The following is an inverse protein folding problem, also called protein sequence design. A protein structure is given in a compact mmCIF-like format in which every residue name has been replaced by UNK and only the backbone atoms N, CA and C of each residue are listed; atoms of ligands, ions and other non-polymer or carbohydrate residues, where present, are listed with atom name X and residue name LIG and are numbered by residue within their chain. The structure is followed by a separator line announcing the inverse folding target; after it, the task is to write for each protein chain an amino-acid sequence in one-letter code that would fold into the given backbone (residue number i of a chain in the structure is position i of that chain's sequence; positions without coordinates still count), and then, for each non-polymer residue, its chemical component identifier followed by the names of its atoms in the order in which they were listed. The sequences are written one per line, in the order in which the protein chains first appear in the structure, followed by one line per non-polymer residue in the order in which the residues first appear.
data_IF_557945415943
#
_entry.id   IF_557945415943
#
_cell.length_a   1.000
_cell.length_b   1.000
_cell.length_c   1.000
_cell.angle_alpha   90.00
_cell.angle_beta   90.00
_cell.angle_gamma   90.00
#
_symmetry.space_group_name_H-M   'P 1'
#
loop_
_entity.id
_entity.type
_entity.pdbx_description
1 polymer ?
#
# COMPACT_ATOMS: atom_id res chain seq x y z
N UNK A 1 -14.18 -42.78 33.96
CA UNK A 1 -12.97 -42.05 32.93
C UNK A 1 -13.86 -41.92 31.85
N UNK A 2 -13.95 -40.52 31.81
CA UNK A 2 -14.78 -39.64 30.75
C UNK A 2 -13.98 -39.42 29.70
N UNK A 3 -14.43 -39.97 28.87
CA UNK A 3 -13.94 -39.96 26.87
C UNK A 3 -14.14 -38.52 26.82
N UNK A 4 -13.39 -37.44 26.88
CA UNK A 4 -13.03 -35.78 26.11
C UNK A 4 -13.72 -36.23 24.40
N UNK A 5 -14.37 -36.13 24.21
CA UNK A 5 -14.96 -35.73 22.43
C UNK A 5 -14.25 -34.85 21.71
N UNK A 6 -12.91 -34.67 21.26
CA UNK A 6 -12.70 -33.54 21.11
C UNK A 6 -13.53 -32.80 19.24
N UNK A 7 -14.57 -32.08 19.24
CA UNK A 7 -15.10 -31.73 18.10
C UNK A 7 -13.89 -31.10 17.40
N UNK A 8 -13.28 -31.80 16.70
CA UNK A 8 -13.22 -31.14 15.29
C UNK A 8 -13.38 -30.43 14.81
N UNK A 9 -12.96 -28.79 14.70
CA UNK A 9 -13.72 -28.04 14.07
C UNK A 9 -13.20 -28.52 12.30
N UNK A 10 -14.39 -28.77 11.65
CA UNK A 10 -13.90 -28.76 9.88
C UNK A 10 -13.27 -27.88 9.84
N UNK A 11 -11.83 -27.67 9.54
CA UNK A 11 -11.31 -26.90 8.29
C UNK A 11 -12.31 -26.54 7.26
N UNK A 12 -12.80 -25.66 6.90
CA UNK A 12 -13.74 -25.54 5.70
C UNK A 12 -12.18 -25.33 4.26
N UNK A 13 -11.83 -26.99 4.06
CA UNK A 13 -10.68 -26.61 3.12
C UNK A 13 -11.29 -26.28 1.75
N UNK A 14 -10.89 -24.51 1.15
CA UNK A 14 -11.86 -24.50 0.11
C UNK A 14 -11.36 -24.86 -1.09
N UNK A 15 -10.06 -25.62 -1.16
CA UNK A 15 -9.37 -26.64 -2.39
C UNK A 15 -10.34 -27.53 -2.88
N UNK A 16 -11.54 -28.10 -1.39
CA UNK A 16 -12.49 -29.16 -2.08
C UNK A 16 -13.30 -28.38 -2.84
N UNK A 17 -14.24 -27.02 -2.81
CA UNK A 17 -15.06 -26.75 -3.70
C UNK A 17 -14.71 -26.12 -4.69
N UNK A 18 -14.01 -25.69 -5.26
CA UNK A 18 -13.63 -25.15 -6.72
C UNK A 18 -13.52 -26.34 -7.89
N UNK A 19 -14.80 -26.25 -8.35
CA UNK A 19 -14.73 -27.02 -9.82
C UNK A 19 -15.04 -25.56 -10.46
N UNK A 20 -14.84 -24.76 -10.07
CA UNK A 20 -14.66 -23.48 -11.12
C UNK A 20 -13.97 -23.68 -12.15
N UNK A 21 -13.88 -23.67 -13.33
CA UNK A 21 -12.61 -23.67 -14.10
C UNK A 21 -11.71 -22.39 -13.83
N UNK A 22 -10.24 -22.80 -14.05
CA UNK A 22 -9.76 -21.49 -13.93
C UNK A 22 -9.79 -20.26 -15.36
N UNK A 23 -10.03 -19.27 -14.26
CA UNK A 23 -10.16 -18.08 -15.35
C UNK A 23 -8.85 -17.95 -16.45
N UNK A 24 -8.76 -17.91 -17.82
CA UNK A 24 -8.33 -18.59 -18.91
C UNK A 24 -6.90 -16.93 -18.71
N UNK A 25 -6.27 -17.15 -19.00
CA UNK A 25 -4.51 -16.75 -18.95
C UNK A 25 -5.04 -14.84 -19.89
N UNK A 26 -5.65 -15.59 -21.22
CA UNK A 26 -6.40 -14.20 -21.82
C UNK A 26 -7.32 -12.96 -21.13
N UNK A 27 -8.25 -14.07 -20.36
CA UNK A 27 -9.24 -13.57 -19.68
C UNK A 27 -8.57 -12.32 -18.48
N UNK A 28 -7.49 -12.37 -17.48
CA UNK A 28 -6.97 -11.58 -16.71
C UNK A 28 -6.26 -10.66 -17.39
N UNK A 29 -5.54 -11.16 -18.77
CA UNK A 29 -4.89 -10.35 -19.14
C UNK A 29 -6.17 -8.92 -19.65
N UNK A 30 -6.81 -9.85 -20.24
CA UNK A 30 -7.98 -8.82 -20.95
C UNK A 30 -8.76 -7.81 -19.65
N UNK A 31 -8.57 -8.39 -18.60
CA UNK A 31 -9.20 -7.40 -17.35
C UNK A 31 -8.10 -6.50 -17.11
N UNK A 32 -6.53 -6.80 -17.10
CA UNK A 32 -5.75 -5.85 -16.94
C UNK A 32 -5.86 -4.93 -18.22
N UNK A 33 -5.42 -5.65 -18.91
CA UNK A 33 -5.87 -4.27 -19.86
C UNK A 33 -6.51 -3.07 -20.34
N UNK A 34 -7.91 -3.63 -19.83
CA UNK A 34 -8.71 -3.28 -19.85
C UNK A 34 -9.03 -1.42 -18.84
N UNK A 35 -8.31 -2.21 -17.53
CA UNK A 35 -7.94 -1.42 -16.37
C UNK A 35 -6.77 -0.05 -16.83
N UNK A 36 -5.62 -0.99 -17.25
CA UNK A 36 -4.75 -0.09 -17.38
C UNK A 36 -4.42 0.99 -18.74
N UNK A 37 -5.66 0.59 -19.65
CA UNK A 37 -5.78 0.77 -20.85
C UNK A 37 -4.38 1.60 -21.65
N UNK A 38 -3.52 1.45 -22.52
CA UNK A 38 -2.82 2.04 -23.44
C UNK A 38 -2.71 3.20 -23.33
N UNK A 39 -4.05 3.76 -23.87
CA UNK A 39 -3.91 4.97 -23.58
C UNK A 39 -3.45 5.97 -22.55
N UNK A 40 -3.96 5.58 -21.19
CA UNK A 40 -2.61 5.41 -20.29
C UNK A 40 -1.48 6.35 -20.13
N UNK A 41 -0.90 5.25 -21.11
CA UNK A 41 0.16 5.07 -21.76
C UNK A 41 0.70 5.81 -22.93
N UNK A 42 -0.32 6.39 -23.53
CA UNK A 42 0.12 7.72 -24.83
C UNK A 42 1.25 8.15 -24.59
N UNK A 43 2.25 8.63 -24.98
CA UNK A 43 3.73 8.86 -25.19
C UNK A 43 3.91 9.87 -24.55
N UNK A 44 3.91 9.86 -23.31
CA UNK A 44 4.68 11.03 -22.65
C UNK A 44 6.07 11.42 -23.29
N UNK A 45 5.77 12.11 -23.88
CA UNK A 45 7.37 12.62 -24.65
C UNK A 45 8.30 13.31 -23.54
N UNK A 46 8.98 12.16 -22.94
CA UNK A 46 10.22 13.16 -22.18
C UNK A 46 10.72 13.84 -22.87
N UNK A 47 10.59 14.94 -23.00
CA UNK A 47 11.47 15.89 -23.92
C UNK A 47 13.13 16.15 -23.36
N UNK A 48 13.92 15.45 -23.32
CA UNK A 48 15.22 15.72 -23.35
C UNK A 48 15.47 16.72 -23.99
N UNK A 49 15.66 17.90 -23.52
CA UNK A 49 16.57 19.25 -23.86
C UNK A 49 17.97 18.77 -23.78
N UNK A 50 18.63 19.16 -24.84
CA UNK A 50 19.88 18.98 -25.29
C UNK A 50 20.48 20.17 -23.72
N UNK A 51 21.45 19.26 -22.86
CA UNK A 51 21.99 20.30 -21.86
C UNK A 51 22.83 21.32 -22.51
N UNK A 52 23.33 20.92 -23.53
CA UNK A 52 24.32 22.20 -24.31
C UNK A 52 23.51 22.96 -25.37
N UNK A 53 22.24 22.76 -25.45
CA UNK A 53 21.61 23.58 -26.42
C UNK A 53 20.10 23.37 -26.02
N UNK A 54 19.27 24.75 -24.84
CA UNK A 54 18.13 23.94 -24.69
C UNK A 54 17.12 23.92 -25.45
N UNK A 55 16.93 24.89 -26.44
CA UNK A 55 15.87 25.06 -27.46
C UNK A 55 16.47 23.58 -28.66
N UNK A 56 16.90 22.67 -28.62
CA UNK A 56 16.98 21.62 -29.41
C UNK A 56 16.59 20.43 -28.66
N UNK A 57 15.25 19.80 -29.41
CA UNK A 57 14.73 18.67 -29.03
C UNK A 57 15.70 17.61 -29.44
N UNK A 58 15.98 16.88 -29.06
CA UNK A 58 17.05 15.05 -29.18
C UNK A 58 15.62 14.44 -29.94
N UNK A 59 16.01 14.26 -31.05
CA UNK A 59 14.86 13.27 -32.14
C UNK A 59 15.66 12.17 -31.63
N UNK A 60 14.44 11.61 -30.72
CA UNK A 60 14.82 9.59 -30.40
C UNK A 60 14.69 8.99 -31.08
N UNK A 61 15.55 7.89 -31.89
CA UNK A 61 15.39 6.96 -32.68
C UNK A 61 14.56 6.78 -31.32
N UNK A 62 13.75 5.64 -32.85
CA UNK A 62 11.96 4.44 -32.32
C UNK A 62 12.99 3.99 -31.35
N UNK A 63 12.59 3.46 -30.42
CA UNK A 63 13.48 2.85 -29.62
C UNK A 63 12.13 1.15 -29.25
N UNK A 64 12.47 -0.18 -29.81
CA UNK A 64 11.28 -1.02 -29.68
C UNK A 64 10.66 -1.44 -28.05
N UNK A 65 11.80 -1.19 -27.23
CA UNK A 65 11.05 -0.68 -25.63
C UNK A 65 10.84 0.42 -25.19
N UNK A 66 9.57 0.55 -25.53
CA UNK A 66 8.55 2.26 -25.44
C UNK A 66 8.08 1.85 -23.50
N UNK A 67 7.89 2.85 -23.69
CA UNK A 67 6.88 3.00 -22.35
C UNK A 67 5.69 2.08 -22.00
N UNK A 68 5.13 2.01 -22.82
CA UNK A 68 3.71 0.60 -22.91
C UNK A 68 4.71 -0.24 -23.01
N UNK A 69 5.56 -0.46 -23.68
CA UNK A 69 6.37 -1.97 -23.76
C UNK A 69 6.64 -2.57 -22.45
N UNK A 70 7.43 -1.77 -21.71
CA UNK A 70 8.37 -1.61 -20.49
C UNK A 70 7.02 -2.14 -19.23
N UNK A 71 5.89 -1.34 -19.41
CA UNK A 71 4.73 -1.56 -18.15
C UNK A 71 3.96 -2.90 -18.77
N UNK A 72 4.11 -2.69 -19.73
CA UNK A 72 3.24 -4.04 -20.34
C UNK A 72 4.60 -5.62 -19.70
N UNK A 73 5.65 -5.42 -19.81
CA UNK A 73 6.60 -6.56 -19.36
C UNK A 73 6.77 -6.56 -17.92
N UNK A 74 6.76 -5.08 -17.11
CA UNK A 74 7.08 -5.13 -15.69
C UNK A 74 5.87 -5.60 -15.14
N UNK A 75 4.88 -5.03 -15.29
CA UNK A 75 3.56 -5.69 -14.54
C UNK A 75 3.04 -6.97 -15.33
N UNK A 76 3.65 -7.86 -16.21
CA UNK A 76 3.76 -9.15 -16.55
C UNK A 76 4.16 -9.52 -15.68
N UNK A 77 5.55 -9.38 -15.76
CA UNK A 77 6.26 -9.95 -15.00
C UNK A 77 5.92 -10.28 -13.20
N UNK A 78 5.28 -9.13 -12.93
CA UNK A 78 4.26 -9.27 -11.30
C UNK A 78 3.43 -10.08 -11.39
N UNK A 79 2.39 -9.98 -11.94
CA UNK A 79 1.17 -10.73 -12.37
C UNK A 79 1.45 -12.61 -12.46
N UNK A 80 2.19 -13.05 -13.50
CA UNK A 80 2.88 -14.22 -13.53
C UNK A 80 4.00 -14.85 -13.21
N UNK A 81 4.57 -13.84 -11.93
CA UNK A 81 5.42 -14.35 -10.97
C UNK A 81 6.39 -14.67 -11.72
N UNK A 82 7.02 -13.88 -12.78
CA UNK A 82 8.38 -14.18 -13.34
C UNK A 82 9.56 -13.81 -12.84
N UNK A 83 10.15 -15.05 -12.68
CA UNK A 83 11.52 -14.62 -10.98
C UNK A 83 12.35 -13.73 -11.87
N UNK A 84 12.30 -13.88 -13.67
CA UNK A 84 13.84 -13.28 -14.19
C UNK A 84 13.34 -12.53 -15.46
N UNK A 85 13.96 -11.61 -15.77
CA UNK A 85 13.73 -10.41 -17.14
C UNK A 85 14.28 -11.94 -18.12
N UNK A 86 14.72 -12.74 -18.19
CA UNK A 86 15.24 -13.87 -19.55
C UNK A 86 14.09 -14.65 -19.64
N UNK A 87 12.89 -14.75 -18.60
CA UNK A 87 12.30 -15.57 -19.29
C UNK A 87 10.83 -14.61 -19.32
N UNK A 88 10.25 -13.27 -19.05
CA UNK A 88 9.39 -12.40 -19.49
C UNK A 88 9.90 -12.21 -20.85
N UNK A 89 10.77 -12.54 -21.38
CA UNK A 89 11.95 -11.69 -22.79
C UNK A 89 11.50 -13.47 -23.54
N UNK A 90 11.26 -14.73 -23.24
CA UNK A 90 11.11 -15.81 -23.91
C UNK A 90 9.38 -15.67 -24.33
N UNK A 91 8.65 -15.61 -22.96
CA UNK A 91 7.30 -14.89 -23.31
C UNK A 91 6.76 -14.03 -24.01
N UNK A 92 7.22 -13.11 -23.74
CA UNK A 92 7.24 -11.74 -25.42
C UNK A 92 7.23 -11.86 -26.50
N UNK A 93 8.95 -12.80 -26.68
CA UNK A 93 9.14 -13.31 -27.82
C UNK A 93 7.71 -14.21 -28.32
N UNK A 94 7.25 -15.36 -28.11
CA UNK A 94 6.71 -16.47 -28.38
C UNK A 94 5.07 -15.95 -28.57
N UNK A 95 4.36 -15.27 -27.71
CA UNK A 95 3.06 -14.72 -27.54
C UNK A 95 2.65 -13.50 -27.46
N UNK A 96 3.70 -12.61 -27.35
CA UNK A 96 3.20 -11.28 -26.79
C UNK A 96 3.27 -11.03 -25.15
N UNK A 97 2.64 -9.85 -24.91
CA UNK A 97 2.56 -9.41 -23.38
C UNK A 97 1.47 -8.59 -23.03
N UNK A 98 -0.04 -8.53 -22.60
CA UNK A 98 -0.96 -7.92 -22.33
C UNK A 98 -1.63 -7.18 -23.67
N UNK A 99 -1.47 -5.80 -24.15
CA UNK A 99 -1.49 -5.23 -25.30
C UNK A 99 -0.22 -4.99 -26.00
N UNK A 100 0.68 -6.11 -25.91
CA UNK A 100 2.16 -6.07 -26.74
C UNK A 100 1.82 -7.26 -28.10
N UNK A 101 2.33 -7.41 -29.25
CA UNK A 101 2.26 -8.47 -30.06
C UNK A 101 3.59 -8.98 -29.47
N UNK A 102 3.75 -10.09 -29.88
CA UNK A 102 4.98 -10.76 -30.02
C UNK A 102 6.46 -10.26 -30.42
N UNK A 103 7.16 -10.03 -29.71
CA UNK A 103 8.78 -9.08 -29.63
C UNK A 103 9.96 -9.65 -29.49
N UNK A 104 10.63 -9.52 -30.60
CA UNK A 104 11.87 -10.33 -30.60
C UNK A 104 13.00 -8.96 -29.38
N UNK A 105 13.56 -9.15 -28.16
CA UNK A 105 14.24 -8.03 -27.29
C UNK A 105 15.31 -9.02 -27.12
N UNK A 106 16.37 -8.33 -26.68
CA UNK A 106 17.34 -9.19 -25.34
C UNK A 106 17.23 -9.12 -24.51
N UNK A 107 17.53 -9.91 -22.87
CA UNK A 107 17.60 -9.52 -21.93
C UNK A 107 18.08 -8.81 -21.50
N UNK A 108 19.24 -8.16 -22.57
CA UNK A 108 20.15 -6.92 -21.83
C UNK A 108 20.34 -6.01 -22.07
N UNK A 109 19.01 -5.69 -23.35
CA UNK A 109 18.05 -4.52 -23.63
C UNK A 109 16.83 -3.90 -22.81
N UNK A 110 16.44 -4.99 -22.50
CA UNK A 110 15.08 -4.77 -21.23
C UNK A 110 16.16 -4.58 -19.86
N UNK A 111 17.07 -5.02 -19.71
CA UNK A 111 17.72 -4.45 -18.17
C UNK A 111 18.43 -2.78 -18.38
N UNK A 112 19.38 -3.09 -18.99
CA UNK A 112 19.45 -1.23 -19.29
C UNK A 112 18.63 -0.48 -19.86
N UNK A 113 17.32 -0.94 -20.63
CA UNK A 113 16.15 0.02 -20.40
C UNK A 113 15.35 0.50 -19.14
N UNK A 114 15.35 -0.27 -18.39
CA UNK A 114 14.96 -0.64 -16.90
C UNK A 114 15.97 0.15 -15.75
N UNK A 115 17.34 0.33 -16.10
CA UNK A 115 18.18 1.52 -15.60
C UNK A 115 18.05 2.95 -16.41
N UNK A 116 18.08 2.80 -17.19
CA UNK A 116 17.67 4.58 -18.31
C UNK A 116 16.43 4.88 -17.91
N UNK A 117 15.29 4.50 -18.04
CA UNK A 117 14.04 4.80 -17.94
C UNK A 117 13.65 5.48 -17.27
N UNK A 118 13.71 7.04 -16.58
CA UNK A 118 12.73 7.45 -15.05
C UNK A 118 12.15 6.31 -14.13
N UNK A 119 12.30 6.09 -12.87
CA UNK A 119 10.89 5.71 -12.22
C UNK A 119 10.07 6.47 -12.33
N UNK A 120 10.32 7.81 -11.90
CA UNK A 120 9.08 8.95 -11.75
C UNK A 120 7.69 8.61 -12.90
N UNK A 121 8.59 7.93 -14.30
CA UNK A 121 7.51 8.07 -15.31
C UNK A 121 6.55 6.89 -14.98
N UNK A 122 6.97 5.70 -14.17
CA UNK A 122 5.74 4.65 -13.54
C UNK A 122 5.10 4.85 -12.13
N UNK A 123 6.25 5.90 -11.64
CA UNK A 123 5.28 6.56 -9.97
C UNK A 123 4.38 7.35 -11.11
N UNK A 124 4.37 8.22 -11.88
CA UNK A 124 3.40 8.96 -12.31
C UNK A 124 1.76 8.09 -13.15
N UNK A 125 2.43 6.81 -13.38
CA UNK A 125 1.57 5.79 -14.26
C UNK A 125 0.43 5.43 -12.65
N UNK A 126 1.32 4.66 -11.55
CA UNK A 126 0.92 4.41 -10.63
C UNK A 126 -0.41 5.79 -9.89
N UNK A 127 0.29 6.90 -9.95
CA UNK A 127 -0.71 8.42 -9.58
C UNK A 127 -2.02 8.38 -10.19
N UNK A 128 -1.84 8.21 -11.50
CA UNK A 128 -3.26 8.06 -12.62
C UNK A 128 -3.95 7.12 -12.28
N UNK A 129 -3.41 5.89 -12.32
CA UNK A 129 -3.91 4.37 -11.99
C UNK A 129 -4.99 4.49 -10.74
N UNK A 130 -4.00 5.06 -9.91
CA UNK A 130 -4.74 5.04 -8.60
C UNK A 130 -6.10 6.38 -8.14
N UNK A 131 -5.89 7.11 -9.14
CA UNK A 131 -7.22 8.42 -9.45
C UNK A 131 -8.58 7.68 -10.26
N UNK A 132 -7.89 7.16 -11.65
CA UNK A 132 -8.62 6.85 -12.36
C UNK A 132 -9.32 5.35 -12.12
N UNK A 133 -9.38 4.41 -11.54
CA UNK A 133 -9.81 2.96 -10.90
C UNK A 133 -10.80 3.22 -10.23
N UNK A 134 -11.09 4.28 -9.08
CA UNK A 134 -12.17 4.05 -7.74
C UNK A 134 -13.60 4.55 -9.26
N UNK A 135 -13.36 5.31 -10.20
CA UNK A 135 -14.14 5.91 -11.10
C UNK A 135 -15.17 4.52 -12.36
N UNK A 136 -13.70 3.75 -12.55
CA UNK A 136 -14.58 2.69 -13.20
C UNK A 136 -14.45 1.36 -12.27
N UNK A 137 -14.64 1.64 -10.74
CA UNK A 137 -14.83 0.38 -9.45
C UNK A 137 -16.33 0.45 -9.48
N UNK A 138 -17.11 -0.83 -9.27
CA UNK A 138 -17.80 -1.00 -8.36
C UNK A 138 -18.19 -0.34 -7.26
N UNK A 139 -19.30 -0.12 -7.15
CA UNK A 139 -19.64 0.83 -5.31
C UNK A 139 -19.11 -0.16 -4.61
N UNK A 140 -18.60 -0.13 -3.75
CA UNK A 140 -17.85 -0.79 -2.72
C UNK A 140 -18.49 -0.51 -1.80
N UNK A 141 -18.92 -1.95 -1.58
CA UNK A 141 -19.56 -2.74 -0.18
C UNK A 141 -18.53 -2.71 1.29
N UNK A 142 -18.78 -1.93 2.03
CA UNK A 142 -18.15 -1.54 3.13
C UNK A 142 -19.73 -2.33 4.21
N UNK A 143 -18.33 -2.58 5.03
CA UNK A 143 -18.76 -2.96 6.75
C UNK A 143 -19.77 -1.98 7.17
N UNK A 144 -20.97 -2.06 8.09
CA UNK A 144 -21.80 -0.90 8.34
C UNK A 144 -20.54 0.08 9.35
N UNK A 145 -19.93 -0.45 10.26
CA UNK A 145 -19.11 0.35 11.01
C UNK A 145 -18.35 1.28 10.50
N UNK A 146 -18.07 1.20 9.08
CA UNK A 146 -17.04 2.46 8.58
C UNK A 146 -18.38 3.48 8.44
N UNK A 147 -19.74 3.52 8.40
CA UNK A 147 -20.39 4.59 7.51
C UNK A 147 -20.15 5.64 8.94
N UNK A 148 -20.45 5.67 9.72
CA UNK A 148 -20.38 6.85 10.79
C UNK A 148 -19.13 7.70 10.24
N UNK A 149 -17.81 7.24 10.53
CA UNK A 149 -16.53 7.98 10.13
C UNK A 149 -16.35 8.38 8.74
N UNK A 150 -16.88 7.77 7.79
CA UNK A 150 -17.02 8.18 6.40
C UNK A 150 -17.87 9.33 5.88
N UNK A 151 -18.61 9.51 6.81
CA UNK A 151 -19.31 10.34 6.61
C UNK A 151 -18.63 12.06 7.62
N UNK A 152 -17.59 12.00 8.08
CA UNK A 152 -17.11 13.17 8.63
C UNK A 152 -15.76 13.23 8.01
N UNK A 153 -14.73 12.22 7.41
CA UNK A 153 -13.83 12.22 7.13
C UNK A 153 -13.77 11.85 4.95
N UNK A 154 -13.41 12.37 4.70
CA UNK A 154 -13.65 11.98 3.08
C UNK A 154 -12.51 11.52 2.44
N UNK A 155 -11.65 11.05 3.38
CA UNK A 155 -10.47 10.14 3.01
C UNK A 155 -9.60 9.65 4.66
N UNK A 156 -9.86 8.12 4.73
CA UNK A 156 -9.58 7.72 6.01
C UNK A 156 -8.17 6.60 5.37
N UNK A 157 -6.87 6.98 5.79
CA UNK A 157 -5.93 6.37 5.18
C UNK A 157 -4.84 6.04 6.03
N UNK A 158 -3.92 4.66 5.96
CA UNK A 158 -3.26 4.29 6.80
C UNK A 158 -1.89 4.39 6.33
N UNK A 159 -0.96 4.77 6.83
CA UNK A 159 0.53 4.50 6.33
C UNK A 159 1.18 3.63 6.96
N UNK A 160 2.67 3.08 6.42
CA UNK A 160 3.34 2.07 7.11
C UNK A 160 4.62 2.12 6.27
N UNK A 161 6.07 1.66 7.05
CA UNK A 161 7.55 1.65 6.79
C UNK A 161 7.65 0.63 6.52
N UNK A 162 8.30 0.11 5.51
CA UNK A 162 9.48 -1.33 5.67
C UNK A 162 10.70 -1.10 5.12
N UNK A 163 11.41 -1.71 5.47
CA UNK A 163 12.78 -2.12 5.19
C UNK A 163 12.46 -3.20 4.03
N UNK A 164 13.56 -2.43 2.42
CA UNK A 164 13.77 -3.95 1.62
C UNK A 164 14.32 -5.36 2.01
N UNK A 165 15.24 -5.42 3.36
CA UNK A 165 15.38 -6.15 3.96
C UNK A 165 14.43 -7.12 5.23
N UNK A 166 13.59 -6.11 6.00
CA UNK A 166 12.11 -7.16 6.44
C UNK A 166 11.22 -7.65 5.79
N UNK A 167 10.80 -6.81 3.84
CA UNK A 167 10.10 -7.72 3.14
C UNK A 167 10.73 -8.75 2.69
N UNK A 168 11.65 -9.37 2.58
CA UNK A 168 12.30 -9.97 1.98
C UNK A 168 12.75 -11.50 2.96
N UNK A 169 12.95 -11.20 4.28
CA UNK A 169 12.85 -11.78 5.70
C UNK A 169 11.33 -12.70 5.90
N UNK A 170 10.32 -11.70 5.58
CA UNK A 170 9.08 -12.00 5.83
C UNK A 170 8.47 -13.59 4.77
N UNK A 171 9.05 -13.29 3.52
CA UNK A 171 9.33 -14.70 2.62
C UNK A 171 10.32 -15.87 3.06
N UNK A 172 10.32 -17.03 3.55
CA UNK A 172 10.67 -18.31 4.26
C UNK A 172 12.20 -18.46 3.38
N UNK A 173 11.59 -18.17 2.02
CA UNK A 173 12.79 -18.76 0.71
C UNK A 173 14.28 -17.66 1.08
N UNK A 174 14.03 -16.99 2.02
CA UNK A 174 15.75 -16.16 1.95
C UNK A 174 16.17 -16.08 3.49
N UNK A 175 16.19 -16.62 4.10
CA UNK A 175 16.35 -16.66 5.45
C UNK A 175 17.87 -17.05 5.37
N UNK A 176 18.86 -17.76 4.19
CA UNK A 176 19.78 -18.89 4.36
C UNK A 176 20.71 -18.31 3.46
N UNK A 177 20.47 -16.95 2.76
CA UNK A 177 21.49 -16.10 1.99
C UNK A 177 22.23 -15.18 2.62
N UNK A 178 23.01 -15.28 3.50
CA UNK A 178 24.21 -14.02 3.36
C UNK A 178 24.51 -13.62 1.70
N UNK A 179 24.32 -12.65 1.53
CA UNK A 179 24.47 -11.95 0.39
C UNK A 179 23.93 -10.40 0.44
N UNK A 180 24.79 -9.60 -0.40
CA UNK A 180 24.77 -7.77 -0.70
C UNK A 180 22.84 -7.96 -0.39
N UNK A 181 22.58 -7.26 0.90
CA UNK A 181 21.06 -6.63 0.69
C UNK A 181 21.17 -5.66 0.28
N UNK A 182 20.13 -5.45 -0.76
CA UNK A 182 19.62 -4.36 -1.29
C UNK A 182 19.22 -3.17 -0.55
N UNK A 183 20.01 -2.25 -0.12
CA UNK A 183 19.46 -1.71 1.34
C UNK A 183 18.11 -0.36 0.40
N UNK A 184 17.14 -0.62 1.46
CA UNK A 184 16.65 0.93 1.05
C UNK A 184 15.14 0.65 1.84
N UNK A 185 14.28 1.79 2.31
CA UNK A 185 13.15 1.82 2.49
C UNK A 185 11.76 1.87 1.75
N UNK A 186 10.61 1.55 1.67
CA UNK A 186 9.27 2.34 1.10
C UNK A 186 8.67 2.61 2.10
N UNK A 187 8.24 3.25 2.00
CA UNK A 187 6.66 4.31 2.54
C UNK A 187 5.35 3.81 1.71
N UNK A 188 4.43 3.38 2.22
CA UNK A 188 2.96 3.20 1.43
C UNK A 188 1.98 3.41 2.43
N UNK A 189 1.23 4.37 1.28
CA UNK A 189 -0.40 5.01 2.03
C UNK A 189 -1.56 4.23 0.98
N UNK A 190 -1.97 3.30 2.13
CA UNK A 190 -3.69 2.76 1.29
C UNK A 190 -4.90 3.49 2.34
N UNK A 191 -5.84 3.67 1.46
CA UNK A 191 -7.05 3.87 1.97
C UNK A 191 -7.62 2.41 2.94
N UNK A 192 -8.55 3.03 4.26
CA UNK A 192 -8.27 2.15 5.10
C UNK A 192 -9.34 1.31 4.76
N UNK A 193 -10.76 2.06 3.70
CA UNK A 193 -11.81 1.04 3.85
C UNK A 193 -11.39 0.37 2.19
N UNK A 194 -11.26 0.14 1.69
CA UNK A 194 -11.29 -0.17 0.12
C UNK A 194 -9.56 -0.91 0.12
N UNK A 195 -8.84 -0.48 0.88
CA UNK A 195 -7.45 -1.28 0.61
C UNK A 195 -6.84 -0.53 -0.50
N UNK A 196 -7.22 0.33 -1.37
CA UNK A 196 -6.61 0.69 -2.18
C UNK A 196 -5.54 1.90 -2.09
N UNK A 197 -4.25 1.36 -2.45
CA UNK A 197 -2.75 2.08 -2.34
C UNK A 197 -3.01 3.42 -2.91
N UNK A 198 -2.46 4.39 -2.21
CA UNK A 198 -2.53 6.12 -2.48
C UNK A 198 -1.59 6.85 -3.11
N UNK A 199 -0.78 6.35 -2.22
CA UNK A 199 0.67 6.87 -2.56
C UNK A 199 1.89 6.12 -2.21
N UNK A 200 3.34 6.08 -2.23
CA UNK A 200 4.53 5.18 -2.00
C UNK A 200 5.67 6.35 -2.22
N UNK A 201 6.25 6.10 -1.66
CA UNK A 201 8.17 6.67 -1.75
C UNK A 201 9.23 5.82 -1.49
N UNK A 202 9.88 6.00 -1.98
CA UNK A 202 11.28 4.76 -2.01
C UNK A 202 12.47 5.92 -1.07
N UNK A 203 13.32 5.48 -0.40
CA UNK A 203 14.22 5.55 -0.30
C UNK A 203 15.49 4.96 -0.01
N UNK A 204 16.52 5.36 -0.56
CA UNK A 204 17.68 4.16 -0.44
C UNK A 204 18.58 3.99 1.17
N UNK A 205 17.96 4.82 1.81
CA UNK A 205 18.64 4.97 3.46
C UNK A 205 17.58 3.88 4.35
N UNK A 206 18.05 2.92 4.31
CA UNK A 206 17.44 1.59 5.05
C UNK A 206 17.01 2.46 6.77
N UNK A 207 17.72 2.95 7.15
CA UNK A 207 17.98 3.61 8.10
C UNK A 207 16.95 4.83 8.68
N UNK A 208 16.83 5.84 7.23
CA UNK A 208 16.04 6.84 7.73
C UNK A 208 14.63 6.50 8.43
N UNK A 209 14.57 7.54 9.35
CA UNK A 209 13.40 8.15 10.28
C UNK A 209 12.16 8.06 9.72
N UNK A 210 10.91 7.37 9.63
CA UNK A 210 9.65 7.86 9.05
C UNK A 210 9.33 9.65 9.28
N UNK A 211 10.09 9.79 10.08
CA UNK A 211 9.41 11.22 10.56
C UNK A 211 9.88 12.47 9.42
N UNK A 212 11.35 11.99 8.24
CA UNK A 212 11.39 12.77 7.69
C UNK A 212 10.21 12.61 6.59
N UNK A 213 9.62 11.83 6.26
CA UNK A 213 8.75 11.77 5.15
C UNK A 213 7.51 12.73 5.57
N UNK A 214 7.34 13.33 6.70
CA UNK A 214 5.98 14.37 7.33
C UNK A 214 5.10 14.94 6.76
N UNK A 215 6.34 15.26 5.67
CA UNK A 215 5.60 16.54 4.86
C UNK A 215 4.85 16.06 3.50
N UNK A 216 5.24 15.41 2.99
CA UNK A 216 5.04 14.37 2.10
C UNK A 216 4.22 13.83 2.00
N UNK A 217 4.18 12.75 3.07
CA UNK A 217 2.66 12.14 3.51
C UNK A 217 1.76 13.15 3.82
N UNK A 218 1.93 14.01 4.71
CA UNK A 218 0.75 15.07 5.11
C UNK A 218 0.37 15.74 3.53
N UNK A 219 0.90 15.74 2.76
CA UNK A 219 0.53 16.38 1.30
C UNK A 219 -0.47 15.95 0.74
N UNK A 220 -0.47 14.21 0.62
CA UNK A 220 -1.02 13.30 0.16
C UNK A 220 -2.47 13.55 0.61
N UNK A 221 -2.62 13.58 1.65
CA UNK A 221 -3.72 13.82 2.56
C UNK A 221 -4.82 14.98 2.36
N UNK A 222 -6.08 14.89 1.61
CA UNK A 222 -6.96 16.10 2.00
C UNK A 222 -7.54 17.29 3.18
N UNK A 223 -7.28 18.12 3.53
CA UNK A 223 -8.07 18.67 4.04
C UNK A 223 -9.53 17.81 4.66
N UNK A 224 -9.35 17.53 6.49
CA UNK A 224 -10.78 16.98 6.66
C UNK A 224 -10.53 15.34 6.59
N UNK A 225 -9.49 15.01 6.22
CA UNK A 225 -8.89 13.44 5.89
C UNK A 225 -8.13 13.06 7.08
N UNK A 226 -8.26 11.24 7.47
CA UNK A 226 -7.71 11.24 8.82
C UNK A 226 -6.92 10.28 8.40
N UNK A 227 -5.51 10.40 9.24
CA UNK A 227 -4.55 9.10 9.05
C UNK A 227 -4.29 8.47 10.17
N UNK A 228 -3.97 7.56 9.82
CA UNK A 228 -3.60 6.38 11.17
C UNK A 228 -2.36 5.64 10.43
N UNK A 229 -1.53 5.39 11.95
CA UNK A 229 0.21 5.29 12.12
C UNK A 229 0.52 4.83 13.02
N UNK A 230 1.57 4.53 13.13
CA UNK A 230 2.34 3.74 14.10
C UNK A 230 3.26 4.49 15.33
N UNK A 231 3.62 4.14 16.02
CA UNK A 231 4.92 4.54 16.69
C UNK A 231 6.10 4.87 16.20
N UNK A 232 6.50 4.87 15.06
CA UNK A 232 7.69 5.11 13.89
C UNK A 232 7.47 6.57 13.48
N UNK A 233 6.36 7.07 13.01
CA UNK A 233 6.01 8.51 13.05
C UNK A 233 5.53 9.36 14.05
N UNK A 234 5.87 8.95 15.65
CA UNK A 234 5.52 10.10 16.48
C UNK A 234 6.15 11.12 16.58
N UNK A 235 5.88 11.95 16.10
CA UNK A 235 6.39 13.24 16.17
C UNK A 235 5.44 14.27 17.20
N UNK A 236 5.86 15.26 18.11
CA UNK A 236 5.03 16.41 18.56
C UNK A 236 4.86 17.62 17.32
N UNK A 237 5.54 17.95 16.62
CA UNK A 237 5.78 18.60 15.70
C UNK A 237 4.66 18.22 14.56
N UNK A 238 4.38 16.93 14.22
CA UNK A 238 4.01 16.45 13.04
C UNK A 238 2.30 16.70 13.59
N UNK A 239 2.33 16.24 15.52
CA UNK A 239 0.73 16.45 15.72
C UNK A 239 0.09 17.68 15.63
N UNK A 240 1.06 18.75 15.98
CA UNK A 240 0.71 20.43 15.53
C UNK A 240 0.24 20.72 13.73
N UNK A 241 0.81 19.86 13.09
CA UNK A 241 0.67 19.98 11.92
C UNK A 241 -0.17 19.97 10.81
N UNK A 242 -0.47 18.44 11.54
CA UNK A 242 -2.08 17.92 11.25
C UNK A 242 -3.04 19.04 12.03
N UNK A 243 -3.27 19.20 13.02
CA UNK A 243 -4.12 20.34 13.58
C UNK A 243 -3.82 21.78 12.80
N UNK A 244 -2.65 22.09 12.41
CA UNK A 244 -2.44 23.51 11.85
C UNK A 244 -3.22 23.20 10.22
N UNK A 245 -2.76 21.86 9.73
CA UNK A 245 -3.74 21.79 7.98
C UNK A 245 -4.70 21.27 8.07
N UNK A 246 -5.59 21.27 9.28
CA UNK A 246 -6.97 20.93 9.45
C UNK A 246 -7.10 19.62 9.21
N UNK A 247 -5.99 18.68 9.22
CA UNK A 247 -6.18 17.08 8.82
C UNK A 247 -6.34 16.47 10.29
N UNK A 248 -6.63 15.19 10.31
CA UNK A 248 -7.20 14.28 11.63
C UNK A 248 -5.65 12.85 11.84
N UNK A 249 -5.85 12.81 13.00
CA UNK A 249 -5.18 11.09 12.88
C UNK A 249 -5.43 10.71 14.06
N UNK A 250 -4.96 9.18 13.80
CA UNK A 250 -4.83 8.43 15.27
C UNK A 250 -3.34 7.78 15.09
N UNK A 251 -3.20 7.63 16.26
CA UNK A 251 -1.94 6.67 16.42
C UNK A 251 -2.06 6.11 18.44
N UNK A 252 -1.40 5.56 18.32
CA UNK A 252 -0.66 4.98 19.58
C UNK A 252 0.21 6.00 20.71
N UNK A 253 -0.26 6.16 21.62
CA UNK A 253 0.72 6.81 22.61
C UNK A 253 2.41 6.00 22.82
N UNK A 254 3.16 6.81 23.06
CA UNK A 254 4.11 5.79 23.00
C UNK A 254 4.47 6.23 24.43
N UNK A 255 5.27 5.02 25.44
CA UNK A 255 4.73 4.74 26.89
C UNK A 255 5.39 5.61 27.96
N UNK A 256 7.19 5.96 27.60
CA UNK A 256 7.33 6.99 28.39
C UNK A 256 7.12 8.58 27.72
N UNK A 257 5.98 8.75 27.13
CA UNK A 257 5.58 10.08 26.83
C UNK A 257 5.17 10.79 28.44
N UNK A 258 5.51 12.23 28.81
CA UNK A 258 4.69 12.71 29.46
C UNK A 258 3.44 13.40 28.91
N UNK A 259 2.84 13.41 29.48
CA UNK A 259 1.61 14.90 29.40
C UNK A 259 1.07 15.10 30.71
N UNK A 260 -0.04 16.10 30.72
CA UNK A 260 -0.71 16.86 31.48
C UNK A 260 -2.36 16.79 31.05
N UNK A 261 -2.94 16.28 31.74
CA UNK A 261 -4.25 15.61 31.60
C UNK A 261 -5.17 17.47 31.81
N UNK A 262 -5.52 18.14 30.77
CA UNK A 262 -6.54 19.03 31.26
C UNK A 262 -7.54 18.69 31.65
N UNK A 263 -8.52 17.93 31.11
CA UNK A 263 -10.40 17.08 31.56
C UNK A 263 -10.25 16.15 31.07
N UNK A 264 -10.89 15.45 31.91
CA UNK A 264 -11.63 14.24 31.77
C UNK A 264 -12.70 13.82 31.26
N UNK A 265 -13.10 13.65 30.31
CA UNK A 265 -14.47 13.86 29.22
C UNK A 265 -15.33 12.48 29.65
N UNK A 266 -14.56 11.33 30.27
CA UNK A 266 -15.35 10.28 30.50
C UNK A 266 -14.30 9.31 31.22
N UNK A 267 -14.82 8.25 32.23
CA UNK A 267 -13.82 7.24 32.97
C UNK A 267 -14.80 6.42 33.64
N UNK A 268 -14.26 5.47 33.80
CA UNK A 268 -14.73 4.18 34.18
C UNK A 268 -13.13 2.90 34.37
N UNK A 269 -13.67 2.13 35.38
CA UNK A 269 -12.49 1.40 35.27
C UNK A 269 -12.18 0.60 34.36
N UNK A 270 -12.60 0.40 33.15
CA UNK A 270 -11.97 -0.12 32.19
C UNK A 270 -11.72 0.55 30.91
N UNK A 271 -11.95 1.94 31.08
CA UNK A 271 -11.90 2.85 30.01
C UNK A 271 -11.87 4.62 30.46
N UNK A 272 -10.82 5.60 29.80
CA UNK A 272 -11.19 6.54 30.31
C UNK A 272 -10.60 7.50 28.88
N UNK A 273 -11.27 8.43 28.63
CA UNK A 273 -11.48 9.75 27.86
C UNK A 273 -10.78 10.99 28.15
N UNK A 274 -9.58 11.59 27.65
CA UNK A 274 -8.95 12.67 28.60
C UNK A 274 -8.68 13.57 27.45
N UNK A 275 -8.70 15.01 27.33
CA UNK A 275 -8.39 15.62 27.05
C UNK A 275 -6.80 15.99 27.91
N UNK A 276 -5.34 16.33 26.62
CA UNK A 276 -4.00 16.60 27.58
C UNK A 276 -3.33 17.31 26.62
N UNK A 277 -2.40 17.95 26.93
CA UNK A 277 -1.07 18.38 26.58
C UNK A 277 -0.04 17.39 26.42
N UNK A 278 0.62 16.75 25.61
CA UNK A 278 2.09 15.76 25.35
C UNK A 278 2.84 16.28 25.53
N UNK A 279 4.15 15.81 26.11
CA UNK A 279 5.27 16.22 25.74
C UNK A 279 5.83 17.14 26.97
N UNK A 280 4.91 17.27 28.05
CA UNK A 280 5.49 18.04 29.11
C UNK A 280 7.11 17.49 29.65
N UNK A 281 7.68 18.45 30.03
CA UNK A 281 9.31 18.46 30.18
C UNK A 281 10.15 18.53 29.06
N UNK A 282 9.62 18.34 27.81
CA UNK A 282 10.40 18.62 26.53
C UNK A 282 10.59 20.09 26.16
N UNK A 283 11.54 20.12 25.29
CA UNK A 283 11.78 21.37 24.49
C UNK A 283 10.77 22.05 23.86
N UNK A 284 10.41 20.85 23.29
CA UNK A 284 9.36 20.84 21.83
C UNK A 284 8.24 20.36 22.21
N UNK A 285 7.35 20.76 23.02
CA UNK A 285 6.41 19.85 23.29
C UNK A 285 5.06 20.54 22.12
N UNK A 286 4.39 19.27 22.07
CA UNK A 286 3.04 19.22 21.46
C UNK A 286 2.32 20.80 21.87
N UNK A 287 2.11 21.48 20.91
CA UNK A 287 0.97 22.68 21.47
C UNK A 287 -0.22 22.66 20.89
N UNK A 288 -1.05 21.96 20.31
CA UNK A 288 -2.33 21.53 20.40
C UNK A 288 -2.80 20.46 21.24
N UNK A 289 -4.18 20.65 22.20
CA UNK A 289 -4.47 19.62 22.62
C UNK A 289 -4.69 18.52 21.43
N UNK A 290 -4.68 17.23 22.83
CA UNK A 290 -5.15 15.99 21.98
C UNK A 290 -5.88 14.99 22.66
N UNK A 291 -6.88 14.43 22.53
CA UNK A 291 -7.44 13.52 23.14
C UNK A 291 -6.87 11.82 23.38
N UNK A 292 -7.01 11.57 24.46
CA UNK A 292 -6.29 10.20 24.52
C UNK A 292 -7.96 8.99 24.76
N UNK A 293 -7.61 7.94 24.19
CA UNK A 293 -9.07 7.73 24.82
C UNK A 293 -8.08 5.66 25.00
N UNK A 294 -8.16 5.66 26.31
CA UNK A 294 -7.40 4.63 27.14
C UNK A 294 -8.60 3.40 27.47
N UNK A 295 -7.82 2.23 27.23
CA UNK A 295 -9.02 0.93 27.39
C UNK A 295 -8.55 -0.24 27.82
N UNK A 296 -8.57 -0.87 29.19
CA UNK A 296 -8.31 -1.81 29.61
C UNK A 296 -8.98 -3.25 29.33
N UNK A 297 -7.81 -3.75 28.55
CA UNK A 297 -8.14 -5.34 27.69
C UNK A 297 -6.77 -6.45 28.25
N UNK A 298 -7.46 -7.03 28.79
CA UNK A 298 -6.72 -8.29 28.98
C UNK A 298 -5.53 -8.03 30.37
N UNK A 299 -5.70 -6.93 31.28
CA UNK A 299 -4.70 -6.75 32.31
C UNK A 299 -4.10 -5.21 31.60
N UNK A 300 -4.18 -5.35 30.62
CA UNK A 300 -2.86 -4.13 29.66
C UNK A 300 -3.97 -2.72 29.40
N UNK A 301 -3.56 -1.52 29.61
CA UNK A 301 -3.75 -0.47 29.05
C UNK A 301 -3.46 0.00 27.70
N UNK A 302 -4.29 0.34 26.58
CA UNK A 302 -4.04 0.34 25.49
C UNK A 302 -4.56 1.89 25.43
N UNK A 303 -3.89 3.16 25.17
CA UNK A 303 -3.53 4.30 25.13
C UNK A 303 -3.86 4.50 23.27
N UNK A 304 -4.22 5.21 22.65
CA UNK A 304 -4.22 5.58 21.58
C UNK A 304 -5.10 7.39 21.52
N UNK A 305 -4.31 8.11 20.40
CA UNK A 305 -4.44 9.41 20.96
C UNK A 305 -4.79 9.97 19.37
N UNK A 306 -5.73 11.04 19.50
CA UNK A 306 -5.86 11.50 18.30
C UNK A 306 -5.79 13.09 18.52
N UNK A 307 -5.73 13.90 17.19
CA UNK A 307 -6.24 15.64 17.86
C UNK A 307 -7.58 15.80 17.34
N UNK A 308 -8.70 14.67 16.72
CA UNK A 308 -10.21 15.05 16.33
C UNK A 308 -11.19 14.72 17.80
N UNK A 309 -10.89 16.09 18.64
CA UNK A 309 -11.32 16.40 19.97
C UNK A 309 -12.79 15.82 19.99
N UNK A 310 -13.52 16.06 19.15
CA UNK A 310 -15.04 15.89 19.38
C UNK A 310 -15.50 14.55 19.26
N UNK A 311 -15.69 13.84 20.66
CA UNK A 311 -16.48 12.13 20.59
C UNK A 311 -17.65 12.13 19.59
N UNK A 312 -18.42 13.26 19.08
CA UNK A 312 -19.12 12.81 17.99
C UNK A 312 -18.88 13.02 16.77
N UNK A 313 -17.93 13.65 16.64
CA UNK A 313 -17.15 13.20 14.69
C UNK A 313 -16.80 11.89 15.20
N UNK A 314 -15.49 11.97 16.23
CA UNK A 314 -14.58 10.47 16.14
C UNK A 314 -15.22 9.75 17.73
N UNK A 315 -15.82 8.80 17.79
CA UNK A 315 -15.94 8.47 18.73
C UNK A 315 -14.94 7.27 19.58
N UNK A 316 -14.87 7.26 20.91
CA UNK A 316 -13.45 6.37 21.28
C UNK A 316 -13.94 5.29 20.82
N UNK A 317 -14.55 4.59 20.35
CA UNK A 317 -14.76 3.11 19.76
C UNK A 317 -14.23 3.30 18.41
N UNK A 318 -14.74 4.10 17.75
CA UNK A 318 -13.94 4.17 16.30
C UNK A 318 -12.54 4.52 16.34
N UNK A 319 -11.81 5.56 17.27
CA UNK A 319 -10.30 5.56 17.60
C UNK A 319 -9.24 4.47 17.60
N UNK A 320 -10.22 3.80 18.54
CA UNK A 320 -9.79 1.89 19.15
C UNK A 320 -9.75 1.16 17.71
N UNK A 321 -11.01 0.91 16.74
CA UNK A 321 -11.37 0.25 15.92
C UNK A 321 -10.16 0.60 14.98
N UNK A 322 -10.16 1.94 14.13
CA UNK A 322 -8.95 2.34 13.34
C UNK A 322 -7.69 2.12 13.47
N UNK A 323 -7.12 2.30 14.73
CA UNK A 323 -5.69 1.78 15.34
C UNK A 323 -5.84 0.23 15.33
N UNK A 324 -6.48 -0.15 15.44
CA UNK A 324 -6.42 -1.87 15.39
C UNK A 324 -6.82 -2.23 13.82
N UNK A 325 -7.27 -1.15 13.20
CA UNK A 325 -7.35 -1.67 11.82
C UNK A 325 -5.92 -1.01 11.16
N UNK A 326 -4.93 -0.50 11.68
CA UNK A 326 -3.69 -0.37 11.01
C UNK A 326 -2.64 -1.67 10.82
N UNK A 327 -2.92 -2.88 11.23
CA UNK A 327 -2.65 -4.29 11.08
C UNK A 327 -2.52 -4.48 9.53
N UNK A 328 -4.30 -3.73 8.85
CA UNK A 328 -4.69 -4.51 7.53
C UNK A 328 -3.71 -4.03 6.63
N UNK A 329 -2.50 -2.70 6.46
CA UNK A 329 -1.60 -2.62 5.99
C UNK A 329 -0.36 -3.42 6.00
N UNK A 330 -0.21 -4.39 6.98
CA UNK A 330 0.54 -5.63 7.18
C UNK A 330 0.26 -6.48 5.81
N UNK A 331 -0.93 -7.03 6.21
CA UNK A 331 -1.71 -8.06 4.93
C UNK A 331 -1.34 -6.99 3.37
N UNK A 332 -0.99 -5.79 3.11
CA UNK A 332 -1.09 -5.40 2.09
C UNK A 332 0.21 -5.06 1.71
N UNK A 333 1.61 -5.38 2.96
CA UNK A 333 3.13 -5.39 2.80
C UNK A 333 2.66 -7.13 2.52
N UNK A 334 2.53 -7.81 3.39
CA UNK A 334 2.87 -9.47 3.20
C UNK A 334 2.14 -9.73 1.61
N UNK A 335 0.85 -9.05 1.19
CA UNK A 335 0.52 -9.05 -0.24
C UNK A 335 1.48 -9.35 -1.01
N UNK A 336 1.97 -7.69 -1.24
CA UNK A 336 2.83 -7.09 -1.88
C UNK A 336 4.06 -8.01 -2.18
N UNK A 337 4.66 -8.36 -1.11
CA UNK A 337 5.86 -9.43 -1.14
C UNK A 337 5.62 -10.46 -1.02
N UNK A 338 4.77 -11.06 -0.76
CA UNK A 338 4.63 -12.64 -0.99
C UNK A 338 4.07 -13.04 -2.76
N UNK A 339 2.88 -12.10 -3.02
CA UNK A 339 2.86 -11.91 -4.70
C UNK A 339 3.64 -11.58 -4.90
N UNK A 340 4.69 -11.01 -5.79
CA UNK A 340 5.44 -10.54 -6.39
C UNK A 340 7.21 -10.65 -5.89
N UNK A 341 7.05 -11.91 -5.02
CA UNK A 341 8.34 -12.04 -5.13
C UNK A 341 9.34 -11.02 -5.18
N UNK A 342 9.58 -10.38 -4.38
CA UNK A 342 10.91 -8.89 -4.29
C UNK A 342 11.75 -9.69 -3.40
N UNK A 343 11.55 -11.16 -3.46
CA UNK A 343 13.14 -11.59 -3.22
C UNK A 343 14.06 -11.55 -4.27
N UNK A 344 13.06 -11.43 -5.41
CA UNK A 344 14.14 -11.24 -6.87
C UNK A 344 14.08 -9.81 -7.57
N UNK A 345 14.93 -9.26 -7.02
CA UNK A 345 15.40 -7.87 -7.95
C UNK A 345 15.72 -8.03 -8.71
N UNK A 346 14.74 -7.89 -9.94
CA UNK A 346 15.07 -8.08 -11.03
C UNK A 346 16.23 -7.32 -12.17
N UNK A 347 17.21 -6.59 -11.48
CA UNK A 347 18.45 -5.62 -11.33
C UNK A 347 18.64 -4.69 -10.17
N UNK A 348 20.28 -4.55 -10.34
CA UNK A 348 20.95 -3.91 -8.87
C UNK A 348 20.88 -2.30 -8.58
N UNK A 349 20.10 -1.75 -9.62
CA UNK A 349 20.15 0.01 -10.11
C UNK A 349 18.85 0.06 -9.20
N UNK A 350 18.88 1.44 -8.32
CA UNK A 350 17.49 1.93 -7.77
C UNK A 350 16.54 1.95 -8.44
N UNK A 351 17.07 2.39 -9.64
CA UNK A 351 16.03 2.81 -10.24
C UNK A 351 15.06 1.75 -10.98
N UNK A 352 15.56 0.69 -11.11
CA UNK A 352 14.82 -0.90 -11.16
C UNK A 352 14.13 -1.35 -10.45
N UNK A 353 14.23 -0.87 -8.84
CA UNK A 353 14.15 -1.81 -7.88
C UNK A 353 12.69 -0.94 -7.46
N UNK A 354 12.79 0.82 -7.94
CA UNK A 354 11.60 1.32 -7.78
C UNK A 354 10.47 0.87 -8.95
N UNK A 355 11.07 0.69 -10.27
CA UNK A 355 10.11 0.17 -11.78
C UNK A 355 9.51 -0.95 -10.62
N UNK A 356 10.17 -1.61 -10.54
CA UNK A 356 9.61 -3.06 -9.80
C UNK A 356 8.59 -2.91 -8.46
N UNK A 357 8.68 -2.36 -7.48
CA UNK A 357 7.75 -1.16 -6.38
C UNK A 357 6.57 -0.45 -6.92
N UNK A 358 6.82 0.54 -8.01
CA UNK A 358 5.61 1.03 -8.81
C UNK A 358 5.10 -0.02 -9.53
N UNK A 359 5.38 -1.26 -9.93
CA UNK A 359 4.20 -2.23 -11.02
C UNK A 359 3.56 -2.96 -10.09
N UNK A 360 4.30 -3.11 -8.67
CA UNK A 360 3.37 -4.02 -7.58
C UNK A 360 2.43 -3.23 -7.45
N UNK A 361 2.46 -1.95 -7.23
CA UNK A 361 1.53 -1.19 -6.46
C UNK A 361 0.31 -1.08 -7.26
N UNK A 362 0.79 -0.90 -8.59
CA UNK A 362 0.10 -1.03 -9.97
C UNK A 362 -0.86 -1.96 -10.08
N UNK A 363 -0.51 -3.47 -10.10
CA UNK A 363 -0.80 -4.63 -10.09
C UNK A 363 -2.12 -4.94 -8.72
N UNK A 364 -1.18 -4.61 -7.90
CA UNK A 364 -2.15 -4.36 -6.42
C UNK A 364 -3.59 -3.85 -6.46
N UNK A 365 -3.08 -2.66 -7.12
CA UNK A 365 -4.17 -1.27 -6.82
C UNK A 365 -5.48 -2.78 -7.88
N UNK A 366 -5.32 -3.08 -9.30
CA UNK A 366 -5.87 -3.34 -9.97
C UNK A 366 -6.66 -4.76 -9.43
N UNK A 367 -5.87 -5.65 -8.47
CA UNK A 367 -6.23 -6.90 -7.65
C UNK A 367 -7.36 -6.49 -6.55
N UNK A 368 -6.87 -5.31 -6.06
CA UNK A 368 -8.13 -4.73 -4.73
C UNK A 368 -9.49 -4.38 -5.76
N UNK A 369 -9.46 -3.55 -7.19
CA UNK A 369 -10.37 -3.32 -7.92
C UNK A 369 -11.30 -4.98 -8.47
N UNK A 370 -10.68 -5.91 -8.68
CA UNK A 370 -11.20 -7.27 -8.62
C UNK A 370 -12.15 -7.94 -7.20
N UNK A 371 -11.17 -7.47 -6.27
CA UNK A 371 -11.84 -7.79 -5.24
C UNK A 371 -12.94 -6.90 -4.71
N UNK A 372 -13.22 -5.86 -5.14
CA UNK A 372 -14.48 -5.14 -5.04
C UNK A 372 -15.60 -5.61 -6.00
N UNK A 373 -14.87 -6.05 -7.24
CA UNK A 373 -16.31 -6.45 -8.29
C UNK A 373 -16.54 -8.32 -7.49
N UNK A 374 -15.59 -8.42 -7.31
CA UNK A 374 -16.51 -9.75 -6.55
C UNK A 374 -17.11 -9.63 -5.33
N UNK A 375 -16.75 -8.44 -4.05
CA UNK A 375 -17.50 -8.78 -3.34
C UNK A 375 -18.93 -8.03 -3.64
N UNK A 376 -18.91 -7.17 -4.25
CA UNK A 376 -20.37 -6.73 -5.06
C UNK A 376 -20.98 -7.76 -5.32
N UNK A 377 -20.77 -8.70 -6.24
CA UNK A 377 -21.03 -9.72 -6.93
C UNK A 377 -21.69 -10.85 -5.67
N UNK A 378 -21.01 -10.83 -4.88
CA UNK A 378 -21.67 -11.70 -3.69
C UNK A 378 -22.65 -11.11 -2.92
N UNK A 379 -22.65 -9.76 -2.91
CA UNK A 379 -23.50 -9.05 -1.79
C UNK A 379 -22.74 -8.70 -0.17
N UNK A 380 -21.37 -9.14 -0.46
CA UNK A 380 -20.35 -9.08 0.80
C UNK A 380 -19.80 -7.85 1.10
N UNK A 381 -19.06 -7.37 2.44
CA UNK A 381 -18.21 -6.41 2.56
C UNK A 381 -16.94 -7.18 2.42
N UNK A 382 -16.39 -5.79 1.44
CA UNK A 382 -14.90 -6.10 1.44
C UNK A 382 -14.03 -6.74 2.20
N UNK A 383 -13.91 -6.19 3.50
CA UNK A 383 -13.06 -6.94 4.08
C UNK A 383 -13.71 -8.72 4.70
N UNK A 384 -14.29 -9.20 4.12
CA UNK A 384 -14.56 -10.32 3.75
C UNK A 384 -13.82 -11.24 3.03
N UNK A 385 -13.39 -10.71 1.58
CA UNK A 385 -12.86 -10.47 0.46
C UNK A 385 -11.47 -10.87 1.02
N UNK A 386 -10.77 -12.29 0.73
CA UNK A 386 -9.44 -12.38 1.08
C UNK A 386 -8.93 -11.93 -0.80
N UNK A 387 -8.04 -10.91 -0.57
CA UNK A 387 -6.85 -10.60 -1.43
C UNK A 387 -6.36 -12.17 -1.82
N UNK A 388 -5.65 -12.44 -1.26
CA UNK A 388 -4.59 -13.74 -1.10
C UNK A 388 -5.24 -14.60 -2.02
N UNK A 389 -6.85 -14.94 -1.49
CA UNK A 389 -8.08 -16.59 -2.62
C UNK A 389 -8.06 -15.57 -3.79
N UNK A 390 -8.55 -14.70 -4.01
CA UNK A 390 -8.50 -13.67 -5.49
C UNK A 390 -7.74 -14.01 -6.25
N UNK A 391 -6.19 -13.31 -5.98
CA UNK A 391 -5.26 -13.71 -6.30
C UNK A 391 -5.03 -15.84 -6.42
N UNK A 392 -4.82 -15.78 -5.57
CA UNK A 392 -4.91 -17.32 -6.43
C UNK A 392 -5.59 -18.11 -6.97
N UNK A 393 -7.10 -17.64 -7.14
CA UNK A 393 -7.94 -18.40 -7.98
C UNK A 393 -7.43 -17.58 -9.54
N UNK A 394 -6.71 -16.83 -9.96
CA UNK A 394 -5.93 -16.90 -11.06
C UNK A 394 -4.95 -17.77 -11.49
N UNK A 395 -3.97 -18.29 -10.59
CA UNK A 395 -3.66 -19.64 -10.85
C UNK A 395 -3.79 -20.90 -10.51
N UNK A 396 -5.06 -21.27 -9.98
CA UNK A 396 -5.71 -22.67 -9.71
C UNK A 396 -6.74 -22.78 -9.76
#
# INVERSE_FOLDING_TARGET
MAHKQTTRRSSTDFRRRSQTPRPAVEEVEQHLTALLSPSLLAPRQLERRDPRQPQRLIRRRQRLLTLPVMVAMVVSLVWRRVPAVAEVQKVLAQEGLLWIPPLQVSPQAITKRLDMLPAAVIGQLFTEVCTRLPAQAAPVVFHPSWAPVREHFPLIAIVDGSTLEALRKRTQVLRERDGVMLAGKTLIMVEACSHRPLWQLYTEDAAANDERFAAEILAVLPVGGLLVFDLGFFSFLWFDDFTGSQKFFVTRKREKTAYRTMQVLRGSPYYREELLHVGQYRSNPCTSPLRMVSVLWQGTWYRDLTNGLDPQVLSARQVCELYRRRWRIEDAFALTTRLLDLAHVWTGSTNAVQWQLYATLVFYAVLVTICQQVAQALGEPLERISVEMVFRAFYH
#
